data_IF_821837693834
#
_entry.id   IF_821837693834
#
_cell.length_a   1.000
_cell.length_b   1.000
_cell.length_c   1.000
_cell.angle_alpha   90.00
_cell.angle_beta   90.00
_cell.angle_gamma   90.00
#
_symmetry.space_group_name_H-M   'P 1'
#
loop_
_entity.id
_entity.type
_entity.pdbx_description
1 polymer ?
#
# COMPACT_ATOMS: atom_id res chain seq x y z
N UNK A 1 15.10 3.95 -17.03
CA UNK A 1 15.67 3.42 -16.17
C UNK A 1 14.65 2.21 -16.02
N UNK A 2 14.90 1.19 -15.78
CA UNK A 2 13.80 -0.06 -15.93
C UNK A 2 13.21 -0.61 -14.20
N UNK A 3 11.99 -0.92 -13.89
CA UNK A 3 11.88 -1.31 -12.96
C UNK A 3 12.39 -2.18 -12.06
N UNK A 4 12.67 -3.31 -12.62
CA UNK A 4 13.95 -4.28 -11.95
C UNK A 4 15.26 -4.05 -11.79
N UNK A 5 15.54 -2.96 -12.38
CA UNK A 5 16.90 -2.59 -12.07
C UNK A 5 17.02 -1.53 -11.35
N UNK A 6 16.07 -1.17 -10.64
CA UNK A 6 15.52 0.22 -9.74
C UNK A 6 15.74 -0.66 -8.39
N UNK A 7 14.77 -1.87 -8.66
CA UNK A 7 14.49 -2.78 -7.67
C UNK A 7 15.76 -3.26 -6.88
N UNK A 8 16.86 -3.42 -7.70
CA UNK A 8 18.12 -4.43 -7.22
C UNK A 8 18.89 -3.29 -6.63
N UNK A 9 19.20 -2.12 -7.50
CA UNK A 9 19.61 -0.98 -6.74
C UNK A 9 19.54 -0.83 -5.25
N UNK A 10 18.26 -0.70 -5.40
CA UNK A 10 17.68 -0.64 -3.84
C UNK A 10 18.20 -1.19 -3.08
N UNK A 11 17.83 -2.60 -3.03
CA UNK A 11 18.51 -4.07 -2.29
C UNK A 11 19.77 -3.38 -2.75
N UNK A 12 20.56 -3.59 -3.38
CA UNK A 12 22.28 -3.37 -3.28
C UNK A 12 22.32 -2.19 -2.54
N UNK A 13 22.13 -1.15 -2.20
CA UNK A 13 22.40 0.43 -1.58
C UNK A 13 21.86 -0.14 -0.21
N UNK A 14 21.01 -0.90 0.29
CA UNK A 14 19.76 -0.65 1.43
C UNK A 14 19.31 0.87 1.12
N UNK A 15 17.58 0.34 1.40
CA UNK A 15 17.02 1.69 1.57
C UNK A 15 17.28 3.00 2.06
N UNK A 16 17.89 2.80 3.31
CA UNK A 16 18.16 4.01 4.21
C UNK A 16 19.25 4.98 3.29
N UNK A 17 19.70 4.23 2.86
CA UNK A 17 21.55 5.01 1.72
C UNK A 17 20.93 5.65 0.27
N UNK A 18 20.12 5.57 -0.08
CA UNK A 18 19.63 5.80 -1.16
C UNK A 18 19.45 6.90 -2.02
N UNK A 19 20.29 6.89 -2.88
CA UNK A 19 20.67 8.57 -3.10
C UNK A 19 19.03 9.25 -3.47
N UNK A 20 19.30 10.88 -2.98
CA UNK A 20 17.82 11.68 -3.56
C UNK A 20 17.48 11.79 -4.93
N UNK A 21 18.61 11.43 -5.87
CA UNK A 21 18.08 11.36 -7.42
C UNK A 21 17.37 9.84 -7.37
N UNK A 22 17.88 9.32 -7.24
CA UNK A 22 17.20 7.58 -7.20
C UNK A 22 15.54 7.78 -6.61
N UNK A 23 14.94 8.32 -5.46
CA UNK A 23 14.09 8.67 -4.92
C UNK A 23 13.75 9.42 -5.89
N UNK A 24 13.93 10.67 -6.66
CA UNK A 24 13.13 11.02 -7.38
C UNK A 24 12.05 10.89 -8.59
N UNK A 25 12.78 9.17 -8.65
CA UNK A 25 12.03 8.48 -9.97
C UNK A 25 10.87 8.23 -9.33
N UNK A 26 10.36 7.78 -7.87
CA UNK A 26 9.35 7.22 -6.98
C UNK A 26 8.50 8.08 -6.24
N UNK A 27 9.24 9.83 -6.05
CA UNK A 27 8.39 9.95 -5.24
C UNK A 27 7.42 10.55 -6.14
N UNK A 28 5.99 10.86 -5.31
CA UNK A 28 4.45 11.57 -5.95
C UNK A 28 5.18 12.77 -6.24
N UNK A 29 4.89 13.31 -7.42
CA UNK A 29 5.49 14.85 -8.55
C UNK A 29 4.13 15.13 -8.68
N UNK A 30 3.19 15.82 -8.73
CA UNK A 30 2.24 16.58 -9.21
C UNK A 30 2.29 17.06 -10.22
N UNK A 31 1.55 16.67 -11.36
CA UNK A 31 1.40 17.14 -12.68
C UNK A 31 0.52 18.35 -12.89
N UNK A 32 0.27 19.45 -13.09
CA UNK A 32 -0.74 20.26 -13.41
C UNK A 32 -1.73 20.34 -14.94
N UNK A 33 -2.19 20.01 -15.18
CA UNK A 33 -3.02 19.64 -16.79
C UNK A 33 -3.43 21.27 -16.82
N UNK A 34 -3.19 21.87 -17.36
CA UNK A 34 -3.69 23.29 -17.16
C UNK A 34 -4.97 23.98 -17.95
N UNK A 35 -5.76 23.10 -18.99
CA UNK A 35 -6.81 23.21 -19.42
C UNK A 35 -7.80 22.01 -18.61
N UNK A 36 -7.15 21.23 -17.40
CA UNK A 36 -8.40 20.50 -16.80
C UNK A 36 -8.41 20.87 -15.49
N UNK A 37 -9.67 20.55 -14.36
CA UNK A 37 -9.22 20.16 -12.84
C UNK A 37 -8.28 18.47 -12.03
N UNK A 38 -7.93 17.78 -13.44
CA UNK A 38 -7.24 16.78 -13.06
C UNK A 38 -5.80 17.26 -12.65
N UNK A 39 -5.49 16.61 -11.80
CA UNK A 39 -4.01 16.57 -11.32
C UNK A 39 -3.55 14.56 -11.35
N UNK A 40 -2.29 14.78 -12.22
CA UNK A 40 -1.64 14.02 -12.50
C UNK A 40 -0.86 13.73 -11.49
N UNK A 41 0.17 12.68 -11.76
CA UNK A 41 1.67 12.30 -11.01
C UNK A 41 2.66 11.89 -12.22
N UNK A 42 3.48 12.66 -12.10
CA UNK A 42 4.39 12.53 -13.44
C UNK A 42 5.20 10.59 -13.17
N UNK A 43 5.15 10.22 -12.15
CA UNK A 43 6.03 9.31 -11.45
C UNK A 43 5.03 7.87 -11.37
N UNK A 44 4.01 8.53 -11.58
CA UNK A 44 2.65 6.74 -10.89
C UNK A 44 2.79 5.74 -12.07
N UNK A 45 3.33 5.75 -13.36
CA UNK A 45 3.32 4.98 -14.16
C UNK A 45 4.44 4.17 -13.64
N UNK A 46 6.08 4.76 -13.50
CA UNK A 46 6.97 4.19 -12.96
C UNK A 46 6.84 3.10 -11.58
N UNK A 47 6.52 4.09 -10.52
CA UNK A 47 6.03 3.62 -9.28
C UNK A 47 5.19 1.99 -9.59
N UNK A 48 4.31 1.91 -10.37
CA UNK A 48 3.54 1.13 -10.57
C UNK A 48 4.28 -0.08 -11.41
N UNK A 49 5.00 0.33 -12.06
CA UNK A 49 6.15 -0.86 -12.63
C UNK A 49 7.16 -1.08 -11.52
N UNK A 50 7.77 -0.21 -9.91
CA UNK A 50 7.93 -0.76 -9.67
C UNK A 50 7.41 -1.69 -8.48
N UNK A 51 5.98 -1.72 -8.19
CA UNK A 51 5.37 -2.21 -7.47
C UNK A 51 5.13 -3.69 -7.99
N UNK A 52 5.26 -3.59 -9.58
CA UNK A 52 4.82 -5.15 -10.34
C UNK A 52 5.86 -5.72 -10.34
N UNK A 53 7.37 -5.35 -10.36
CA UNK A 53 8.37 -5.85 -10.08
C UNK A 53 8.62 -6.41 -8.59
N UNK A 54 8.35 -5.25 -7.52
CA UNK A 54 8.71 -6.01 -6.26
C UNK A 54 7.72 -7.09 -5.89
N UNK A 55 6.11 -7.28 -6.47
CA UNK A 55 5.35 -8.53 -6.53
C UNK A 55 5.88 -9.93 -6.96
N UNK A 56 6.70 -9.72 -7.84
CA UNK A 56 6.76 -10.94 -8.44
C UNK A 56 7.97 -11.07 -7.77
N UNK A 57 9.05 -10.72 -6.74
CA UNK A 57 10.07 -11.19 -6.15
C UNK A 57 10.15 -10.49 -4.74
N UNK A 58 8.88 -10.33 -4.30
CA UNK A 58 8.82 -9.92 -2.43
C UNK A 58 9.59 -10.40 -1.54
N UNK A 59 10.16 -9.49 -0.75
CA UNK A 59 11.03 -10.11 0.42
C UNK A 59 10.73 -9.24 1.76
N UNK A 60 11.33 -9.95 2.57
CA UNK A 60 10.95 -8.95 3.78
C UNK A 60 11.81 -7.33 3.71
N UNK A 61 13.25 -7.70 3.40
CA UNK A 61 14.15 -6.22 2.91
C UNK A 61 13.68 -5.18 1.96
N UNK A 62 12.38 -6.05 1.40
CA UNK A 62 11.68 -4.66 0.28
C UNK A 62 10.96 -3.97 1.41
N UNK A 63 10.57 -4.23 2.64
CA UNK A 63 9.66 -3.58 3.42
C UNK A 63 9.49 -1.88 3.41
N UNK A 64 11.05 -1.08 3.66
CA UNK A 64 10.81 -0.12 3.80
C UNK A 64 10.70 0.65 2.33
N UNK A 65 11.35 0.05 1.54
CA UNK A 65 10.62 0.65 0.48
C UNK A 65 9.12 0.63 -0.04
N UNK A 66 8.67 -0.64 -0.01
CA UNK A 66 7.26 -0.55 0.48
C UNK A 66 6.13 0.41 0.77
N UNK A 67 6.71 0.52 2.28
CA UNK A 67 6.26 1.86 2.91
C UNK A 67 6.13 2.90 2.46
N UNK A 68 7.45 3.70 1.94
CA UNK A 68 7.86 4.64 1.07
C UNK A 68 7.03 4.52 -0.04
N UNK A 69 6.53 3.78 -1.17
CA UNK A 69 5.62 4.07 -1.92
C UNK A 69 4.35 4.25 -1.68
N UNK A 70 3.83 3.12 -0.81
CA UNK A 70 2.39 3.07 -0.01
C UNK A 70 1.76 5.27 0.37
N UNK A 71 3.56 5.47 1.36
CA UNK A 71 3.44 6.62 1.55
C UNK A 71 3.24 7.75 0.07
N UNK A 72 3.76 7.20 -0.77
CA UNK A 72 3.76 8.50 -2.16
C UNK A 72 2.75 8.35 -3.36
N UNK A 73 1.46 6.78 -2.75
CA UNK A 73 0.07 6.72 -2.99
C UNK A 73 -0.79 7.18 -2.16
N UNK A 74 -0.75 7.67 -0.59
CA UNK A 74 -1.40 8.16 -0.28
C UNK A 74 -1.04 9.95 -0.12
N UNK A 75 -0.34 9.80 -1.05
CA UNK A 75 -0.11 11.94 -0.81
C UNK A 75 -0.81 12.03 -2.39
N UNK A 76 -0.64 11.18 -3.01
CA UNK A 76 -1.76 11.44 -4.49
C UNK A 76 -3.14 11.24 -4.25
N UNK A 77 -3.77 10.30 -3.61
CA UNK A 77 -4.94 10.02 -3.31
C UNK A 77 -5.57 11.03 -2.63
N UNK A 78 -4.84 11.55 -1.74
CA UNK A 78 -5.05 13.06 -0.91
C UNK A 78 -6.44 13.67 -2.09
N UNK A 79 -5.81 14.15 -3.62
CA UNK A 79 -6.58 14.93 -4.63
C UNK A 79 -7.19 14.14 -5.24
N UNK A 80 -6.65 12.72 -5.73
CA UNK A 80 -7.00 11.87 -6.68
C UNK A 80 -8.93 11.79 -6.34
N UNK A 81 -9.58 11.65 -7.95
CA UNK A 81 -10.49 11.65 -7.62
C UNK A 81 -11.46 10.05 -7.62
N UNK A 82 -10.48 8.94 -7.72
CA UNK A 82 -10.23 7.49 -7.81
C UNK A 82 -9.90 6.77 -6.99
N UNK A 83 -9.81 5.91 -6.72
CA UNK A 83 -9.05 4.76 -5.85
C UNK A 83 -8.19 4.04 -7.47
N UNK A 84 -6.55 4.05 -8.04
CA UNK A 84 -5.30 3.35 -7.99
C UNK A 84 -5.44 2.34 -7.66
N UNK A 85 -4.82 1.31 -8.58
CA UNK A 85 -4.16 -0.15 -8.19
C UNK A 85 -3.08 0.02 -7.86
N UNK A 86 -2.16 1.12 -7.87
CA UNK A 86 -0.64 1.35 -7.01
C UNK A 86 -1.11 1.42 -5.74
N UNK A 87 -2.09 1.74 -5.45
CA UNK A 87 -2.25 2.19 -3.43
C UNK A 87 -2.99 0.38 -3.36
N UNK A 88 -3.43 0.04 -3.69
CA UNK A 88 -4.20 -1.44 -3.51
C UNK A 88 -2.87 -2.95 -3.29
N UNK A 89 -2.06 -2.19 -4.57
CA UNK A 89 -1.05 -3.11 -4.87
C UNK A 89 0.42 -3.21 -3.55
N UNK A 90 0.78 -1.54 -3.04
CA UNK A 90 1.22 -1.46 -1.65
C UNK A 90 0.43 -2.21 -0.70
N UNK A 91 -0.96 -1.69 -0.48
CA UNK A 91 -1.64 -2.36 0.42
C UNK A 91 -1.36 -3.85 0.29
N UNK A 92 -1.52 -4.69 -0.24
CA UNK A 92 -1.66 -6.40 -0.40
C UNK A 92 0.20 -6.32 -0.16
N UNK A 93 1.18 -5.91 -0.89
CA UNK A 93 2.51 -6.15 -1.06
C UNK A 93 2.69 -6.07 0.53
N UNK A 94 2.47 -4.75 1.53
CA UNK A 94 2.41 -4.69 3.22
C UNK A 94 2.02 -5.98 3.88
N UNK A 95 0.72 -5.96 3.45
CA UNK A 95 0.13 -7.56 3.99
C UNK A 95 0.43 -8.79 3.81
N UNK A 96 1.22 -8.89 2.63
CA UNK A 96 1.97 -10.11 2.58
C UNK A 96 3.30 -10.20 3.18
N UNK A 97 4.04 -8.81 3.37
CA UNK A 97 5.07 -8.90 4.57
C UNK A 97 4.81 -8.86 6.02
N UNK A 98 3.30 -9.15 6.08
CA UNK A 98 2.56 -9.16 7.80
C UNK A 98 3.41 -9.07 8.84
N UNK A 99 3.57 -7.38 8.95
CA UNK A 99 4.38 -6.82 10.63
C UNK A 99 3.11 -6.18 10.59
N UNK A 100 2.53 -6.56 11.95
CA UNK A 100 1.61 -5.57 12.73
C UNK A 100 1.85 -4.09 13.04
N UNK A 101 2.84 -3.53 12.51
CA UNK A 101 3.27 -2.22 12.85
C UNK A 101 3.06 -1.27 11.60
N UNK A 102 2.81 -2.12 10.50
CA UNK A 102 2.38 -1.41 9.13
C UNK A 102 0.68 -1.21 9.26
N UNK A 103 -0.25 -1.44 10.34
CA UNK A 103 -1.43 -1.43 9.86
C UNK A 103 -1.30 -0.20 10.26
N UNK A 104 -0.99 0.73 11.29
CA UNK A 104 -1.45 2.49 10.33
C UNK A 104 -1.05 2.59 9.45
N UNK A 105 0.38 2.54 8.68
CA UNK A 105 0.18 3.07 7.38
C UNK A 105 -1.26 2.60 6.85
N UNK A 106 -1.60 1.15 6.38
CA UNK A 106 -2.31 0.77 5.65
C UNK A 106 -3.25 1.64 6.43
N UNK A 107 -3.69 1.79 7.55
CA UNK A 107 -4.87 2.24 7.81
C UNK A 107 -5.17 4.06 7.70
N UNK A 108 -3.95 4.76 7.55
CA UNK A 108 -3.74 5.50 6.87
C UNK A 108 -4.15 5.77 5.33
N UNK A 109 -3.61 4.96 4.33
CA UNK A 109 -3.82 4.47 3.10
C UNK A 109 -6.12 4.40 2.59
N UNK A 110 -5.92 3.51 4.05
CA UNK A 110 -7.75 3.42 3.76
C UNK A 110 -8.56 4.62 4.21
N UNK A 111 -8.28 5.71 4.77
CA UNK A 111 -8.79 6.40 5.00
C UNK A 111 -8.01 8.35 4.51
N UNK A 112 -7.79 7.85 3.94
CA UNK A 112 -7.26 9.12 2.80
C UNK A 112 -8.52 9.58 2.07
N UNK A 113 -9.14 9.39 1.45
CA UNK A 113 -10.43 10.07 1.05
C UNK A 113 -11.57 8.58 0.87
N UNK A 114 -12.52 9.35 0.35
CA UNK A 114 -13.57 8.80 0.49
C UNK A 114 -13.44 7.29 -0.49
N UNK A 115 -12.76 7.41 -1.77
CA UNK A 115 -12.66 6.23 -2.86
C UNK A 115 -11.39 5.56 -2.14
N UNK A 116 -10.85 5.82 -1.45
CA UNK A 116 -9.42 5.13 -0.36
C UNK A 116 -10.58 3.81 0.39
N UNK A 117 -11.67 5.19 1.40
CA UNK A 117 -12.14 4.12 2.39
C UNK A 117 -13.17 2.72 1.49
N UNK A 118 -13.65 3.44 0.61
CA UNK A 118 -14.43 2.47 0.07
C UNK A 118 -13.67 1.68 -0.97
N UNK A 119 -12.72 1.61 -1.76
CA UNK A 119 -12.26 0.38 -2.20
C UNK A 119 -10.64 0.14 -2.26
N UNK A 120 -10.32 0.66 -0.56
CA UNK A 120 -8.63 -0.32 -0.20
C UNK A 120 -9.60 -1.33 0.54
N UNK A 121 -9.22 -2.51 0.63
CA UNK A 121 -9.80 -3.43 1.36
C UNK A 121 -9.08 -3.76 2.27
N UNK A 122 -10.16 -4.53 2.89
CA UNK A 122 -9.79 -4.18 4.77
C UNK A 122 -8.91 -5.42 5.13
N UNK A 123 -9.40 -6.28 4.44
CA UNK A 123 -7.86 -7.41 4.65
C UNK A 123 -6.18 -7.25 4.38
N UNK A 124 -6.10 -5.97 3.83
CA UNK A 124 -4.55 -5.35 3.77
C UNK A 124 -4.16 -5.36 5.51
N UNK A 125 -5.75 -4.47 5.75
CA UNK A 125 -4.62 -3.91 7.64
C UNK A 125 -4.62 -5.58 8.46
N UNK A 126 -4.50 -6.54 8.29
CA UNK A 126 -5.03 -7.70 9.02
C UNK A 126 -3.91 -8.72 8.10
N UNK A 127 -2.88 -8.69 7.73
CA UNK A 127 -2.10 -9.30 6.79
C UNK A 127 -1.15 -9.75 8.24
N UNK A 128 -0.62 -9.65 9.16
CA UNK A 128 -0.03 -10.31 10.46
C UNK A 128 -1.61 -11.67 10.92
N UNK A 129 -2.45 -11.54 10.31
CA UNK A 129 -3.62 -12.13 11.04
C UNK A 129 -4.40 -11.67 11.94
N UNK A 130 -5.82 -11.45 11.86
CA UNK A 130 -6.64 -10.44 12.72
C UNK A 130 -6.10 -10.27 13.96
N UNK A 131 -6.10 -11.82 14.57
CA UNK A 131 -5.79 -11.78 16.40
C UNK A 131 -4.42 -11.27 16.97
N UNK A 132 -3.19 -11.33 16.31
CA UNK A 132 -1.85 -10.29 16.55
C UNK A 132 -2.24 -9.11 16.43
N UNK A 133 -3.31 -8.55 14.94
CA UNK A 133 -3.34 -7.59 14.71
C UNK A 133 -4.16 -6.41 15.72
N UNK A 134 -5.32 -6.84 16.09
CA UNK A 134 -6.15 -6.41 16.87
C UNK A 134 -5.29 -6.59 18.79
N UNK A 135 -4.41 -7.21 18.76
CA UNK A 135 -3.87 -7.04 19.98
C UNK A 135 -2.77 -6.78 20.16
N UNK A 136 -2.41 -6.05 18.83
CA UNK A 136 -1.39 -4.62 18.33
C UNK A 136 -1.68 -3.54 18.94
N UNK A 137 -2.80 -3.28 18.27
CA UNK A 137 -3.77 -1.96 18.22
C UNK A 137 -4.55 -1.79 19.50
N UNK A 138 -4.66 -2.86 20.66
CA UNK A 138 -4.95 -2.77 21.82
C UNK A 138 -3.68 -1.96 23.03
N UNK A 139 -2.48 -2.35 22.42
CA UNK A 139 -1.08 -2.01 22.87
C UNK A 139 -0.78 -0.64 22.81
N UNK A 140 -1.32 -0.60 21.53
CA UNK A 140 -0.59 0.62 21.34
C UNK A 140 -1.45 2.15 21.96
N UNK A 141 -1.38 3.42 22.09
CA UNK A 141 -1.72 5.06 22.34
C UNK A 141 -1.46 5.77 21.52
N UNK A 142 -1.99 5.10 20.25
CA UNK A 142 -1.97 6.55 18.82
C UNK A 142 -3.53 6.97 18.82
N UNK A 143 -3.74 7.88 18.43
CA UNK A 143 -4.98 8.40 17.99
C UNK A 143 -5.91 7.82 17.21
N UNK A 144 -5.12 7.20 16.07
CA UNK A 144 -5.84 6.58 15.21
C UNK A 144 -6.20 5.05 15.02
N UNK A 145 -5.61 4.85 16.24
CA UNK A 145 -5.84 3.17 16.80
C UNK A 145 -6.99 2.71 17.03
N UNK A 146 -8.17 3.09 17.86
CA UNK A 146 -9.49 3.18 18.28
C UNK A 146 -9.86 2.82 17.25
N UNK A 147 -10.04 3.76 16.00
CA UNK A 147 -10.58 3.97 14.96
C UNK A 147 -10.88 2.87 14.12
N UNK A 148 -9.00 2.31 13.46
CA UNK A 148 -8.98 1.28 12.84
C UNK A 148 -9.27 -0.15 13.49
N UNK A 149 -9.24 -0.13 15.11
CA UNK A 149 -9.75 -1.03 15.46
C UNK A 149 -11.11 -1.29 15.57
N UNK A 150 -12.00 -0.61 15.79
CA UNK A 150 -13.52 -0.10 15.81
C UNK A 150 -14.23 -0.78 14.58
N UNK A 151 -13.14 -0.56 13.43
CA UNK A 151 -13.54 -0.44 11.77
C UNK A 151 -13.36 -2.10 11.52
N UNK A 152 -11.67 -2.82 11.91
CA UNK A 152 -11.76 -4.07 12.13
C UNK A 152 -13.06 -5.33 12.69
N UNK A 153 -12.90 -4.60 13.83
CA UNK A 153 -14.06 -5.03 15.13
C UNK A 153 -15.72 -5.70 14.02
N UNK A 154 -16.15 -3.98 13.67
CA UNK A 154 -17.18 -4.11 12.72
C UNK A 154 -17.20 -5.12 11.62
N UNK A 155 -16.13 -5.02 10.84
CA UNK A 155 -16.20 -6.09 9.64
C UNK A 155 -16.12 -7.10 10.16
N UNK A 156 -15.59 -7.70 10.98
CA UNK A 156 -15.67 -9.08 11.62
C UNK A 156 -16.86 -9.40 12.23
N UNK A 157 -18.09 -8.63 12.24
CA UNK A 157 -19.48 -8.70 13.08
C UNK A 157 -20.17 -8.93 12.08
N UNK A 158 -20.02 -8.14 10.65
CA UNK A 158 -21.19 -8.38 9.26
C UNK A 158 -20.56 -9.11 8.79
N UNK A 159 -19.72 -9.96 8.70
CA UNK A 159 -18.86 -10.33 7.66
C UNK A 159 -17.89 -10.22 6.49
N UNK A 160 -18.28 -8.87 7.03
CA UNK A 160 -17.79 -8.04 5.97
C UNK A 160 -16.20 -7.98 5.76
N UNK A 161 -15.80 -9.18 5.26
CA UNK A 161 -14.29 -9.73 5.06
C UNK A 161 -13.82 -10.56 6.01
N UNK A 162 -12.62 -11.02 5.94
CA UNK A 162 -11.93 -12.03 7.05
C UNK A 162 -12.30 -13.84 6.82
N UNK A 163 -13.68 -14.05 6.25
CA UNK A 163 -13.57 -14.91 6.90
C UNK A 163 -13.23 -16.13 5.98
N UNK A 164 -12.00 -16.10 4.68
CA UNK A 164 -11.02 -16.43 4.58
C UNK A 164 -9.98 -16.28 3.98
N UNK A 165 -9.48 -15.60 5.13
CA UNK A 165 -7.96 -14.56 4.16
C UNK A 165 -6.71 -15.66 3.39
N UNK A 166 -6.55 -16.53 3.47
CA UNK A 166 -5.86 -17.22 2.80
C UNK A 166 -6.69 -17.55 1.30
N UNK A 167 -7.59 -17.84 1.26
CA UNK A 167 -8.39 -17.80 -0.47
C UNK A 167 -8.27 -15.94 -0.79
N UNK A 168 -8.77 -15.34 -0.31
CA UNK A 168 -8.59 -13.53 -0.09
C UNK A 168 -7.06 -13.31 -0.83
N UNK A 169 -6.16 -13.72 -0.50
CA UNK A 169 -4.65 -13.77 -0.81
C UNK A 169 -4.64 -14.44 -1.95
N UNK A 170 -5.06 -15.49 -2.24
CA UNK A 170 -4.65 -15.87 -3.55
C UNK A 170 -5.35 -15.55 -4.64
N UNK A 171 -6.72 -14.78 -4.50
CA UNK A 171 -7.60 -14.03 -5.28
C UNK A 171 -7.33 -13.04 -5.58
N UNK A 172 -6.86 -12.14 -4.61
CA UNK A 172 -5.49 -11.22 -4.94
C UNK A 172 -4.51 -11.04 -5.84
N UNK A 173 -3.50 -12.30 -5.49
CA UNK A 173 -2.50 -12.52 -5.68
C UNK A 173 -2.37 -12.50 -7.39
N UNK A 174 -3.79 -13.73 -8.12
CA UNK A 174 -4.01 -13.72 -9.36
C UNK A 174 -4.39 -12.46 -9.83
N UNK A 175 -5.75 -11.42 -8.79
CA UNK A 175 -5.83 -10.31 -9.87
C UNK A 175 -4.46 -9.46 -9.85
N UNK A 176 -3.55 -9.22 -9.36
CA UNK A 176 -2.31 -8.37 -9.62
C UNK A 176 -1.21 -9.25 -11.01
N UNK A 177 -1.70 -10.20 -10.98
CA UNK A 177 -0.89 -10.77 -12.20
C UNK A 177 -1.39 -10.34 -13.26
N UNK A 178 -2.85 -10.72 -13.33
CA UNK A 178 -3.28 -10.34 -14.32
C UNK A 178 -3.10 -8.82 -15.60
N UNK A 179 -3.37 -8.16 -14.55
CA UNK A 179 -3.86 -6.73 -14.42
C UNK A 179 -2.03 -6.10 -14.80
N UNK A 180 -1.11 -6.86 -15.28
CA UNK A 180 0.31 -7.16 -15.16
C UNK A 180 0.86 -7.49 -16.72
N UNK A 181 0.16 -8.19 -17.22
CA UNK A 181 0.32 -8.62 -18.55
C UNK A 181 -0.18 -7.46 -19.65
#
# INVERSE_FOLDING_TARGET
MQAEDFVREVRNTQFEFLSPQLLQLVVYKEEIFPNTEERGDQNADFRLSVLKALHKILSQEDRPLVRFLLKQEIAFHENAWSIYESIRLCGFLLSLLAQVEDVGLLWEAKTTSFDTMCGFDVEFLVGAGVAPTVSYLQSIQEEWSPDALEYIEKCQRTGSGFQNLERYREETHRFFNRIGS
#
